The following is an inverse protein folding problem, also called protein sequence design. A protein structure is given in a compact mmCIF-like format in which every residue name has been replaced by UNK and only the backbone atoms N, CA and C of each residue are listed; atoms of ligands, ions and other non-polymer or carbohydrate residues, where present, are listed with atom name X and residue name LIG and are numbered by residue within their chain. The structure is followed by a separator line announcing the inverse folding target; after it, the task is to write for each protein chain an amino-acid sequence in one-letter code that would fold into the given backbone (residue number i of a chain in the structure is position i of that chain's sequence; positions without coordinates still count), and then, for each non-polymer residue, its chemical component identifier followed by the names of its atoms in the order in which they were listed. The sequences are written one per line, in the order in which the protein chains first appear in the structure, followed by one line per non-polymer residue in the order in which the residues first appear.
data_IF_690956603130
#
_entry.id   IF_690956603130
#
_cell.length_a   1.000
_cell.length_b   1.000
_cell.length_c   1.000
_cell.angle_alpha   90.00
_cell.angle_beta   90.00
_cell.angle_gamma   90.00
#
_symmetry.space_group_name_H-M   'P 1'
#
loop_
_entity.id
_entity.type
_entity.pdbx_description
1 polymer ?
#
# COMPACT_ATOMS: atom_id res chain seq x y z
N UNK A 1 38.19 29.51 19.73
CA UNK A 1 38.86 28.17 19.45
C UNK A 1 37.85 27.40 18.72
N UNK A 2 37.55 27.15 17.07
CA UNK A 2 36.42 27.10 16.17
C UNK A 2 36.87 25.42 16.35
N UNK A 3 35.48 24.68 16.83
CA UNK A 3 35.57 23.36 16.59
C UNK A 3 34.72 22.68 15.52
N UNK A 4 35.79 22.83 14.73
CA UNK A 4 35.95 22.16 13.31
C UNK A 4 35.19 20.57 13.43
N UNK A 5 33.55 20.83 13.41
CA UNK A 5 32.86 19.64 13.27
C UNK A 5 33.21 18.77 12.01
N UNK A 6 34.11 18.43 12.02
CA UNK A 6 34.91 17.00 11.34
C UNK A 6 33.51 16.38 11.11
N UNK A 7 33.65 16.77 9.17
CA UNK A 7 32.99 15.71 8.28
C UNK A 7 33.54 14.73 8.84
N UNK A 8 32.55 13.49 9.64
CA UNK A 8 33.81 12.17 9.89
C UNK A 8 32.89 11.20 9.17
N UNK A 9 34.09 11.06 8.21
CA UNK A 9 33.90 9.65 7.21
C UNK A 9 33.91 8.94 8.42
N UNK A 10 32.92 7.95 8.53
CA UNK A 10 33.42 6.98 9.74
C UNK A 10 33.94 5.88 8.75
N UNK A 11 34.74 5.21 8.72
CA UNK A 11 35.11 3.83 8.22
C UNK A 11 34.58 2.52 7.94
N UNK A 12 33.67 2.97 8.52
CA UNK A 12 32.07 1.51 8.37
C UNK A 12 31.66 2.08 7.13
N UNK A 13 30.94 3.31 6.67
CA UNK A 13 30.26 4.14 5.80
C UNK A 13 31.36 4.20 4.70
N UNK A 14 32.13 4.24 4.47
CA UNK A 14 32.92 3.99 2.86
C UNK A 14 33.19 2.74 2.91
N UNK A 15 33.57 1.50 3.44
CA UNK A 15 33.57 -0.26 3.64
C UNK A 15 31.71 -0.46 3.18
N UNK A 16 30.73 0.08 3.84
CA UNK A 16 29.29 -0.35 3.29
C UNK A 16 29.05 0.46 1.74
N UNK A 17 29.60 1.34 1.90
CA UNK A 17 29.35 1.82 0.19
C UNK A 17 30.20 1.01 -0.92
N UNK A 18 31.24 0.67 -0.40
CA UNK A 18 32.37 0.13 -1.30
C UNK A 18 31.79 -1.19 -2.04
N UNK A 19 31.10 -1.84 -0.69
CA UNK A 19 30.76 -3.48 -0.89
C UNK A 19 29.30 -3.22 -1.45
N UNK A 20 28.38 -2.01 -1.10
CA UNK A 20 27.24 -2.26 -1.74
C UNK A 20 27.18 -1.43 -2.93
N UNK A 21 28.63 -0.83 -3.53
CA UNK A 21 28.23 -1.10 -5.40
C UNK A 21 28.86 -1.78 -6.02
N UNK A 22 29.97 -2.34 -5.21
CA UNK A 22 30.29 -3.68 -5.53
C UNK A 22 29.11 -4.75 -6.19
N UNK A 23 28.09 -4.65 -4.74
CA UNK A 23 27.26 -5.76 -5.24
C UNK A 23 26.00 -5.80 -6.35
N UNK A 24 25.61 -4.23 -6.27
CA UNK A 24 25.80 -3.24 -7.68
C UNK A 24 26.02 -3.23 -8.97
N UNK A 25 27.39 -3.61 -8.82
CA UNK A 25 27.81 -3.75 -10.45
C UNK A 25 27.57 -5.48 -10.73
N UNK A 26 27.73 -6.16 -9.18
CA UNK A 26 27.34 -7.21 -10.01
C UNK A 26 26.08 -7.32 -10.94
N UNK A 27 25.17 -6.89 -10.08
CA UNK A 27 23.70 -7.11 -10.38
C UNK A 27 24.03 -6.72 -12.34
N UNK A 28 24.35 -4.94 -12.21
CA UNK A 28 24.49 -4.48 -13.33
C UNK A 28 25.41 -5.40 -14.43
N UNK A 29 26.14 -6.21 -14.18
CA UNK A 29 27.05 -6.90 -15.30
C UNK A 29 26.38 -8.50 -15.22
N UNK A 30 25.13 -8.74 -14.61
CA UNK A 30 24.01 -9.95 -14.01
C UNK A 30 23.10 -9.69 -15.56
N UNK A 31 23.01 -8.54 -15.32
CA UNK A 31 21.84 -7.98 -16.29
C UNK A 31 22.22 -7.72 -17.49
N UNK A 32 23.36 -7.23 -17.69
CA UNK A 32 24.23 -7.34 -19.51
C UNK A 32 24.35 -8.22 -19.49
N UNK A 33 24.68 -9.74 -19.23
CA UNK A 33 24.22 -11.26 -19.43
C UNK A 33 22.73 -11.36 -19.62
N UNK A 34 22.71 -11.26 -18.93
CA UNK A 34 20.59 -11.51 -19.23
C UNK A 34 20.33 -10.88 -20.74
N UNK A 35 20.53 -9.36 -21.14
CA UNK A 35 20.45 -8.74 -21.91
C UNK A 35 20.92 -9.57 -23.35
N UNK A 36 22.19 -9.99 -23.45
CA UNK A 36 23.01 -10.69 -24.22
C UNK A 36 22.12 -11.54 -24.45
N UNK A 37 21.78 -12.79 -23.55
CA UNK A 37 20.88 -14.16 -23.59
C UNK A 37 19.71 -13.54 -24.15
N UNK A 38 19.18 -12.55 -24.56
CA UNK A 38 17.61 -12.15 -25.11
C UNK A 38 16.50 -12.03 -23.94
N UNK A 39 16.99 -11.98 -22.70
CA UNK A 39 16.25 -12.25 -21.99
C UNK A 39 15.75 -10.89 -21.11
N UNK A 40 14.87 -9.84 -22.35
CA UNK A 40 15.10 -8.73 -21.79
C UNK A 40 13.60 -8.19 -20.30
N UNK A 41 12.78 -9.36 -19.91
CA UNK A 41 12.07 -9.47 -18.37
C UNK A 41 12.94 -9.43 -17.05
N UNK A 42 14.12 -10.02 -17.22
CA UNK A 42 15.17 -10.51 -15.98
C UNK A 42 15.94 -9.14 -16.32
N UNK A 43 16.43 -8.47 -17.38
CA UNK A 43 17.34 -7.48 -17.47
C UNK A 43 16.26 -6.33 -16.89
N UNK A 44 15.30 -5.97 -17.39
CA UNK A 44 14.44 -5.15 -16.65
C UNK A 44 14.36 -5.05 -15.59
N UNK A 45 14.44 -6.31 -14.84
CA UNK A 45 14.24 -6.12 -13.02
C UNK A 45 15.71 -6.23 -12.28
N UNK A 46 16.88 -6.41 -12.83
CA UNK A 46 18.12 -6.12 -12.79
C UNK A 46 18.35 -4.50 -13.15
N UNK A 47 17.96 -3.94 -13.65
CA UNK A 47 18.33 -2.90 -13.99
C UNK A 47 17.16 -1.66 -13.23
N UNK A 48 16.22 -2.16 -13.08
CA UNK A 48 15.07 -1.15 -11.80
C UNK A 48 15.48 -1.37 -10.33
N UNK A 49 16.10 -2.80 -10.22
CA UNK A 49 17.14 -2.89 -8.78
C UNK A 49 18.58 -2.04 -8.77
N UNK A 50 19.35 -1.45 -9.82
CA UNK A 50 20.33 -0.73 -9.75
C UNK A 50 19.54 0.67 -9.96
N UNK A 51 18.66 0.96 -10.61
CA UNK A 51 18.13 1.95 -10.30
C UNK A 51 17.76 2.58 -8.85
N UNK A 52 17.09 1.55 -7.97
CA UNK A 52 16.38 1.35 -7.01
C UNK A 52 17.78 2.10 -5.91
N UNK A 53 18.62 0.66 -5.73
CA UNK A 53 19.93 0.91 -4.95
C UNK A 53 20.02 2.12 -5.24
N UNK A 54 20.71 2.43 -5.95
CA UNK A 54 21.34 3.97 -6.29
C UNK A 54 20.53 5.28 -6.18
N UNK A 55 19.34 5.28 -5.85
CA UNK A 55 18.81 6.44 -5.47
C UNK A 55 19.24 7.19 -4.29
N UNK A 56 19.54 6.96 -3.18
CA UNK A 56 20.28 7.43 -2.05
C UNK A 56 21.16 8.41 -3.17
N UNK A 57 22.41 7.62 -3.69
CA UNK A 57 23.57 7.96 -3.67
C UNK A 57 23.60 9.32 -4.94
N UNK A 58 22.49 9.34 -5.66
CA UNK A 58 22.49 10.35 -6.88
C UNK A 58 21.47 11.17 -6.21
N UNK A 59 20.19 11.17 -5.10
CA UNK A 59 19.67 12.15 -4.49
C UNK A 59 20.37 12.88 -3.53
N UNK A 60 21.19 12.25 -2.70
CA UNK A 60 22.51 13.08 -1.91
C UNK A 60 23.62 13.45 -2.63
N UNK A 61 24.01 13.02 -3.86
CA UNK A 61 25.11 13.46 -4.68
C UNK A 61 26.14 13.00 -3.77
N UNK A 62 26.04 11.87 -3.18
CA UNK A 62 27.61 11.53 -1.88
C UNK A 62 27.45 9.83 -2.63
N UNK A 63 28.52 9.48 -3.30
CA UNK A 63 28.65 7.42 -3.71
C UNK A 63 28.35 6.92 -2.35
N UNK A 64 28.98 7.55 -0.58
CA UNK A 64 29.22 7.21 0.42
C UNK A 64 27.34 6.98 0.56
N UNK A 65 26.51 7.44 0.49
CA UNK A 65 25.11 7.63 0.48
C UNK A 65 24.36 6.04 -0.04
N UNK A 66 24.70 5.14 -0.02
CA UNK A 66 24.30 3.60 0.08
C UNK A 66 23.78 3.20 0.75
N UNK A 67 22.71 1.72 0.54
CA UNK A 67 22.05 1.34 1.06
C UNK A 67 23.02 -0.04 2.39
N UNK A 68 22.32 -0.49 3.55
CA UNK A 68 23.50 -1.36 4.29
C UNK A 68 23.63 -2.50 2.95
N UNK A 69 24.85 -2.83 2.51
CA UNK A 69 25.18 -3.73 1.39
C UNK A 69 25.02 -4.99 1.81
N UNK A 70 24.23 -5.23 3.31
CA UNK A 70 23.60 -6.64 3.23
C UNK A 70 22.49 -6.60 2.64
N UNK A 71 21.40 -5.42 2.65
CA UNK A 71 20.45 -5.70 1.61
C UNK A 71 20.59 -5.68 0.24
N UNK A 72 21.66 -5.04 -0.26
CA UNK A 72 21.97 -4.88 -1.40
C UNK A 72 22.38 -6.30 -2.12
N UNK A 73 23.51 -7.11 -0.63
CA UNK A 73 23.64 -8.35 -1.35
C UNK A 73 22.73 -9.28 -1.15
N UNK A 74 21.22 -9.31 -0.56
CA UNK A 74 20.69 -10.31 -0.22
C UNK A 74 19.70 -9.90 -2.31
N UNK A 75 19.83 -8.72 -2.26
CA UNK A 75 19.03 -8.67 -4.20
C UNK A 75 19.95 -9.27 -4.66
N UNK A 76 21.31 -8.80 -4.77
CA UNK A 76 22.33 -9.17 -5.80
C UNK A 76 22.78 -10.79 -5.77
N UNK A 77 22.47 -11.19 -5.32
CA UNK A 77 23.31 -13.23 -5.15
C UNK A 77 21.97 -14.07 -5.74
N UNK A 78 20.98 -13.71 -5.29
CA UNK A 78 19.54 -14.52 -5.96
C UNK A 78 19.73 -14.33 -7.73
N UNK A 79 19.91 -12.80 -7.49
CA UNK A 79 19.66 -12.65 -9.00
C UNK A 79 21.03 -12.84 -9.83
N UNK A 80 22.17 -12.26 -9.31
CA UNK A 80 23.54 -12.99 -10.23
C UNK A 80 23.44 -14.33 -10.33
N UNK A 81 23.09 -15.35 -9.81
CA UNK A 81 23.17 -16.65 -9.68
C UNK A 81 22.01 -17.25 -10.33
N UNK A 82 21.15 -16.80 -10.75
CA UNK A 82 19.98 -16.72 -11.60
C UNK A 82 20.49 -16.54 -13.16
N UNK A 83 20.87 -15.39 -13.35
CA UNK A 83 21.63 -14.73 -14.21
C UNK A 83 22.78 -15.59 -15.14
N UNK A 84 23.58 -16.74 -14.42
CA UNK A 84 24.63 -16.83 -14.70
C UNK A 84 24.40 -18.77 -14.15
N UNK A 85 23.03 -18.79 -14.70
CA UNK A 85 22.30 -19.99 -14.37
C UNK A 85 23.16 -20.99 -13.53
N UNK A 86 23.49 -20.66 -12.55
CA UNK A 86 24.46 -21.16 -11.25
C UNK A 86 23.00 -21.95 -10.06
N UNK A 87 22.34 -23.21 -10.20
CA UNK A 87 21.84 -23.81 -9.15
C UNK A 87 20.36 -23.38 -8.82
N UNK A 88 20.12 -22.19 -9.27
CA UNK A 88 18.96 -21.06 -8.83
C UNK A 88 17.85 -21.07 -9.84
N UNK A 89 16.97 -21.95 -10.13
CA UNK A 89 16.16 -21.77 -10.77
C UNK A 89 14.97 -20.36 -10.90
N UNK A 90 14.53 -20.42 -12.23
CA UNK A 90 13.76 -19.01 -12.10
C UNK A 90 12.76 -18.26 -11.31
N UNK A 91 12.35 -19.56 -10.68
CA UNK A 91 10.99 -19.16 -9.94
C UNK A 91 11.03 -19.19 -8.71
N UNK A 92 11.70 -19.93 -8.29
CA UNK A 92 12.58 -19.50 -6.38
C UNK A 92 13.61 -18.51 -6.68
N UNK A 93 14.44 -17.50 -7.93
CA UNK A 93 15.28 -16.66 -7.85
C UNK A 93 13.85 -15.26 -7.74
N UNK A 94 12.98 -15.44 -8.58
CA UNK A 94 12.01 -14.51 -8.51
C UNK A 94 11.05 -14.41 -7.02
N UNK A 95 11.26 -15.87 -6.65
CA UNK A 95 10.79 -15.84 -5.02
C UNK A 95 11.77 -15.09 -3.83
N UNK A 96 13.14 -14.96 -4.30
CA UNK A 96 14.01 -14.01 -3.46
C UNK A 96 14.33 -12.26 -3.79
N UNK A 97 14.18 -12.48 -5.42
CA UNK A 97 14.68 -10.82 -5.79
C UNK A 97 13.67 -10.05 -5.60
N UNK A 98 12.62 -10.31 -5.83
CA UNK A 98 11.08 -9.51 -5.73
C UNK A 98 11.02 -9.00 -4.13
N UNK A 99 11.18 -9.86 -3.38
CA UNK A 99 10.90 -9.32 -2.14
C UNK A 99 11.84 -8.53 -1.12
N UNK A 100 13.78 -9.04 -1.98
CA UNK A 100 14.82 -8.07 -1.66
C UNK A 100 14.62 -6.68 -2.29
N UNK A 101 14.00 -6.84 -3.28
CA UNK A 101 13.45 -5.44 -4.06
C UNK A 101 12.79 -4.53 -3.51
N UNK A 102 11.60 -4.94 -2.72
CA UNK A 102 11.10 -4.47 -1.61
C UNK A 102 11.38 -4.32 -0.74
N UNK A 103 12.19 -5.00 -0.06
CA UNK A 103 13.44 -4.32 1.04
C UNK A 103 13.97 -3.36 1.05
N UNK A 104 14.80 -3.57 -0.10
CA UNK A 104 15.32 -2.16 -0.59
C UNK A 104 14.55 -0.81 -0.56
N UNK A 105 13.41 -1.07 -1.37
CA UNK A 105 12.47 0.22 -1.16
C UNK A 105 11.86 0.73 0.42
N UNK A 106 11.99 -0.51 1.05
CA UNK A 106 11.72 0.20 2.39
C UNK A 106 12.86 0.71 3.81
N UNK A 107 13.86 0.32 2.84
CA UNK A 107 15.39 0.49 3.94
C UNK A 107 15.44 2.05 3.30
N UNK A 108 14.83 2.23 1.79
CA UNK A 108 15.62 3.84 1.23
C UNK A 108 14.58 4.76 1.79
N UNK A 109 13.25 4.12 2.47
CA UNK A 109 12.36 5.03 2.80
C UNK A 109 12.76 5.55 4.27
N UNK A 110 13.12 4.18 5.29
CA UNK A 110 13.24 4.37 6.52
C UNK A 110 14.36 4.97 6.71
N UNK A 111 15.90 5.05 5.86
CA UNK A 111 17.16 5.21 6.40
C UNK A 111 17.60 6.48 5.75
N UNK A 112 16.75 6.53 4.56
CA UNK A 112 17.14 8.01 3.34
C UNK A 112 15.99 8.74 3.60
N UNK A 113 14.80 9.06 3.85
CA UNK A 113 13.88 10.04 3.71
C UNK A 113 13.47 10.32 5.28
N UNK A 114 12.77 11.50 5.76
CA UNK A 114 12.13 11.92 6.50
C UNK A 114 11.06 11.34 7.70
N UNK A 115 11.07 9.99 7.08
CA UNK A 115 9.96 8.84 7.20
C UNK A 115 10.47 8.79 8.58
N UNK A 116 9.92 8.48 9.79
CA UNK A 116 10.03 7.66 11.23
C UNK A 116 9.45 6.79 11.50
N UNK A 117 9.46 5.78 11.65
CA UNK A 117 8.35 4.45 11.72
C UNK A 117 9.09 3.72 12.99
N UNK A 118 8.18 3.30 13.99
CA UNK A 118 8.27 2.11 14.75
C UNK A 118 8.35 0.77 14.63
N UNK A 119 9.01 0.41 15.54
CA UNK A 119 9.67 -1.41 14.89
C UNK A 119 8.04 -2.35 14.10
N UNK A 120 6.89 -2.03 15.10
CA UNK A 120 5.86 -2.58 14.87
C UNK A 120 5.20 -2.07 13.15
N UNK A 121 5.06 -0.85 12.74
CA UNK A 121 5.38 -0.24 11.56
C UNK A 121 6.12 -0.81 10.70
N UNK A 122 7.30 -0.86 10.85
CA UNK A 122 8.32 -1.22 9.96
C UNK A 122 8.13 -2.51 9.16
N UNK A 123 7.76 -3.74 10.13
CA UNK A 123 6.96 -4.90 9.92
C UNK A 123 6.15 -4.90 8.79
N UNK A 124 5.26 -3.96 9.26
CA UNK A 124 3.86 -3.85 8.54
C UNK A 124 4.26 -3.38 7.24
N UNK A 125 4.86 -2.62 7.11
CA UNK A 125 5.36 -1.36 5.79
C UNK A 125 6.12 -3.07 4.73
N UNK A 126 6.82 -3.49 5.85
CA UNK A 126 7.79 -4.35 4.88
C UNK A 126 7.10 -5.36 4.32
N UNK A 127 5.94 -6.03 5.26
CA UNK A 127 5.36 -7.00 4.53
C UNK A 127 4.37 -6.26 3.46
N UNK A 128 3.71 -5.53 3.54
CA UNK A 128 2.39 -4.50 2.46
C UNK A 128 3.60 -4.48 0.98
N UNK A 129 4.63 -3.62 0.92
CA UNK A 129 5.89 -3.00 0.27
C UNK A 129 5.96 -4.74 -0.52
N UNK A 130 6.23 -6.09 0.02
CA UNK A 130 6.86 -7.11 -0.46
C UNK A 130 5.92 -7.38 -1.47
N UNK A 131 4.53 -7.82 -0.76
CA UNK A 131 3.05 -8.18 -1.58
C UNK A 131 2.54 -6.91 -2.44
N UNK A 132 3.08 -5.66 -2.32
CA UNK A 132 2.38 -4.98 -3.49
C UNK A 132 3.90 -5.14 -4.72
N UNK A 133 4.95 -5.26 -4.23
CA UNK A 133 6.21 -5.32 -5.52
C UNK A 133 5.87 -7.18 -5.74
N UNK A 134 5.09 -7.83 -5.54
CA UNK A 134 4.71 -9.25 -5.93
C UNK A 134 3.96 -9.34 -6.89
N UNK A 135 2.87 -8.37 -6.64
CA UNK A 135 1.51 -8.15 -7.63
C UNK A 135 1.96 -7.43 -8.37
N UNK A 136 2.48 -6.27 -8.22
CA UNK A 136 3.25 -5.12 -9.69
C UNK A 136 3.52 -6.47 -10.56
N UNK A 137 4.90 -7.17 -10.11
CA UNK A 137 5.72 -8.53 -10.84
C UNK A 137 4.75 -9.29 -11.70
N UNK A 138 3.69 -9.93 -11.13
CA UNK A 138 2.91 -10.34 -11.51
C UNK A 138 2.10 -9.98 -12.60
N UNK A 139 1.39 -8.31 -12.59
CA UNK A 139 1.22 -7.83 -13.51
C UNK A 139 2.09 -7.58 -14.95
N UNK A 140 3.27 -6.89 -14.03
CA UNK A 140 4.43 -6.81 -15.45
C UNK A 140 4.85 -7.84 -16.07
N UNK A 141 4.70 -9.05 -15.78
CA UNK A 141 5.03 -10.49 -16.38
C UNK A 141 3.58 -10.64 -17.24
N UNK A 142 2.41 -10.54 -16.92
CA UNK A 142 1.20 -10.95 -17.33
C UNK A 142 1.66 -9.69 -18.81
N UNK A 143 1.52 -8.09 -18.86
CA UNK A 143 1.72 -8.02 -19.60
C UNK A 143 2.71 -7.70 -20.65
N UNK A 144 3.77 -8.26 -20.41
CA UNK A 144 4.34 -8.62 -21.19
C UNK A 144 4.64 -9.88 -22.26
N UNK A 145 3.92 -11.19 -21.02
CA UNK A 145 2.89 -12.46 -21.68
C UNK A 145 2.27 -11.99 -22.81
N UNK A 146 1.06 -10.83 -22.97
CA UNK A 146 0.60 -10.53 -23.62
C UNK A 146 0.71 -9.77 -25.15
N UNK A 147 2.07 -8.31 -24.56
CA UNK A 147 2.65 -7.63 -25.33
C UNK A 147 3.82 -8.13 -26.66
N UNK A 148 4.76 -9.16 -25.85
CA UNK A 148 6.14 -9.89 -26.41
C UNK A 148 5.38 -11.95 -27.19
N UNK A 149 3.98 -11.81 -26.90
CA UNK A 149 3.63 -13.61 -27.20
C UNK A 149 4.45 -14.80 -25.86
N UNK A 150 5.01 -14.01 -25.04
CA UNK A 150 5.95 -15.05 -23.85
C UNK A 150 4.44 -15.92 -23.22
N UNK A 151 5.47 -16.67 -22.51
CA UNK A 151 4.27 -17.87 -21.69
C UNK A 151 5.44 -17.58 -20.42
N UNK A 152 6.03 -16.73 -19.57
CA UNK A 152 6.31 -16.38 -18.31
C UNK A 152 5.35 -16.65 -17.22
N UNK A 153 4.26 -16.31 -17.25
CA UNK A 153 3.27 -16.62 -15.90
C UNK A 153 2.59 -18.18 -16.49
N UNK A 154 2.71 -19.14 -15.61
CA UNK A 154 2.24 -20.80 -15.65
C UNK A 154 1.14 -21.34 -15.86
N UNK A 155 0.47 -19.93 -15.16
CA UNK A 155 -1.40 -20.33 -15.04
C UNK A 155 -1.54 -19.83 -13.55
N UNK A 156 -3.21 -19.53 -12.75
CA UNK A 156 -3.25 -18.95 -11.63
C UNK A 156 -2.34 -19.35 -10.79
N UNK A 157 -2.80 -20.78 -10.36
CA UNK A 157 -2.67 -21.50 -9.07
C UNK A 157 -1.05 -21.04 -9.05
N UNK A 158 -0.41 -21.09 -9.96
CA UNK A 158 1.59 -21.17 -9.99
C UNK A 158 1.45 -19.20 -9.49
N UNK A 159 0.60 -18.64 -9.91
CA UNK A 159 0.69 -16.98 -9.27
C UNK A 159 0.25 -16.95 -8.34
N UNK A 160 -0.82 -17.42 -7.35
CA UNK A 160 -1.26 -17.54 -6.25
C UNK A 160 -0.13 -18.06 -5.29
N UNK A 161 0.05 -19.00 -5.26
CA UNK A 161 1.40 -19.71 -4.39
C UNK A 161 2.51 -18.72 -4.74
N UNK A 162 2.46 -17.89 -5.86
CA UNK A 162 4.21 -16.69 -5.62
C UNK A 162 3.57 -15.82 -4.88
N UNK A 163 2.35 -15.29 -4.89
CA UNK A 163 1.86 -14.01 -4.17
C UNK A 163 2.08 -14.45 -2.43
N UNK A 164 1.17 -15.51 -2.25
CA UNK A 164 1.50 -16.29 -0.96
C UNK A 164 2.67 -16.54 -0.30
N UNK A 165 3.76 -16.82 -0.75
CA UNK A 165 5.13 -17.55 -0.64
C UNK A 165 5.49 -16.21 -0.62
N UNK A 166 5.82 -14.65 -1.42
CA UNK A 166 6.04 -13.75 -1.56
C UNK A 166 5.48 -12.77 0.11
N UNK A 167 4.36 -13.08 0.50
CA UNK A 167 3.69 -12.71 1.16
C UNK A 167 4.38 -13.00 2.64
N UNK A 168 4.46 -14.39 3.20
CA UNK A 168 5.57 -15.19 4.25
C UNK A 168 6.94 -14.59 4.09
N UNK A 169 7.35 -14.83 3.07
CA UNK A 169 9.17 -13.92 2.89
C UNK A 169 8.82 -12.44 3.45
N UNK A 170 7.88 -11.67 3.02
CA UNK A 170 7.78 -10.60 3.50
C UNK A 170 7.57 -9.93 5.00
N UNK A 171 6.91 -11.29 5.32
CA UNK A 171 6.53 -11.51 7.04
C UNK A 171 7.98 -11.57 7.92
N UNK A 172 8.74 -12.82 7.13
CA UNK A 172 10.26 -13.02 7.71
C UNK A 172 11.37 -11.79 7.60
N UNK A 173 11.14 -11.13 6.43
CA UNK A 173 11.84 -10.08 6.13
C UNK A 173 11.52 -8.70 6.96
N UNK A 174 10.32 -8.42 6.97
CA UNK A 174 10.23 -7.63 8.14
C UNK A 174 10.02 -7.45 10.11
N UNK A 175 9.71 -8.79 10.24
CA UNK A 175 10.65 -9.43 11.40
C UNK A 175 12.29 -9.22 11.50
N UNK A 176 13.07 -9.58 10.66
CA UNK A 176 14.39 -9.34 10.44
C UNK A 176 14.69 -8.20 10.53
N UNK A 177 14.26 -7.49 9.95
CA UNK A 177 14.56 -5.85 9.35
C UNK A 177 14.38 -5.14 10.94
N UNK A 178 12.88 -5.43 11.57
CA UNK A 178 12.79 -4.67 12.47
C UNK A 178 13.52 -4.89 14.21
N UNK A 179 14.14 -6.77 13.80
CA UNK A 179 15.22 -7.04 14.70
C UNK A 179 16.56 -6.41 14.40
N UNK A 180 17.01 -6.21 13.22
CA UNK A 180 17.80 -5.50 12.64
C UNK A 180 18.03 -4.01 12.76
N UNK A 181 16.97 -3.38 13.03
CA UNK A 181 16.91 -1.95 13.30
C UNK A 181 16.92 -1.55 14.91
N UNK A 182 16.68 -2.66 15.85
CA UNK A 182 16.89 -2.48 17.20
C UNK A 182 18.60 -2.75 17.26
N UNK A 183 19.63 -3.48 16.82
CA UNK A 183 20.97 -3.73 16.52
C UNK A 183 21.63 -2.85 16.32
N UNK A 184 21.16 -2.60 15.08
CA UNK A 184 22.23 -1.51 14.00
C UNK A 184 22.11 -0.07 14.35
N UNK A 185 22.16 0.10 15.84
CA UNK A 185 22.45 1.83 16.32
C UNK A 185 22.58 2.73 15.14
N UNK A 186 21.34 3.66 14.74
CA UNK A 186 21.18 4.30 14.40
C UNK A 186 22.95 5.71 13.89
N UNK A 187 23.67 5.39 14.36
CA UNK A 187 25.46 5.73 14.23
C UNK A 187 26.05 5.26 13.03
N UNK A 188 25.29 3.81 13.12
CA UNK A 188 26.49 2.90 11.65
C UNK A 188 25.82 3.63 9.63
N UNK A 189 24.87 4.47 10.01
CA UNK A 189 24.67 4.85 8.79
C UNK A 189 24.29 6.42 8.58
N UNK A 190 24.46 6.98 9.67
CA UNK A 190 25.11 8.43 9.83
C UNK A 190 24.47 9.87 9.33
N UNK A 191 22.91 8.82 8.33
CA UNK A 191 22.25 9.78 7.24
C UNK A 191 21.42 10.74 8.00
N UNK A 192 21.14 10.82 9.36
CA UNK A 192 20.24 11.54 10.46
C UNK A 192 21.36 13.10 10.77
N UNK A 193 21.34 13.76 9.95
CA UNK A 193 21.96 15.16 10.41
C UNK A 193 20.95 15.45 11.73
N UNK A 194 21.22 15.19 13.02
CA UNK A 194 20.14 15.92 14.12
C UNK A 194 19.92 17.77 13.94
N UNK A 195 19.88 17.88 12.62
CA UNK A 195 18.81 19.32 12.38
C UNK A 195 17.93 18.94 12.12
N UNK A 196 17.72 17.64 11.42
CA UNK A 196 16.10 17.38 11.53
C UNK A 196 15.03 17.22 12.52
N UNK A 197 15.61 17.19 13.73
CA UNK A 197 14.57 16.97 15.03
C UNK A 197 14.22 18.56 15.50
N UNK A 198 14.11 19.46 14.40
CA UNK A 198 12.99 20.51 14.42
C UNK A 198 12.01 20.13 13.70
N UNK A 199 11.31 20.24 14.43
CA UNK A 199 9.69 19.85 13.81
C UNK A 199 9.34 21.02 14.23
N UNK A 200 8.76 21.35 13.03
CA UNK A 200 8.52 23.04 12.85
C UNK A 200 7.54 23.56 14.21
N UNK A 201 8.31 24.33 14.88
CA UNK A 201 7.92 24.78 16.41
C UNK A 201 6.34 25.24 16.20
N UNK A 202 5.05 24.54 16.93
CA UNK A 202 4.07 25.52 17.01
C UNK A 202 4.40 26.98 16.49
N UNK A 203 4.00 27.56 15.85
CA UNK A 203 4.13 28.75 15.83
C UNK A 203 3.80 29.68 17.24
N UNK A 204 4.48 30.10 18.49
CA UNK A 204 3.84 30.84 19.37
C UNK A 204 2.90 31.47 18.83
N UNK A 205 1.26 31.68 19.59
CA UNK A 205 1.07 32.44 19.65
C UNK A 205 1.28 34.49 19.63
N UNK A 206 1.40 34.95 18.82
CA UNK A 206 1.75 36.20 18.64
C UNK A 206 0.84 36.68 19.53
N UNK A 207 1.31 37.56 20.67
CA UNK A 207 0.28 37.99 21.79
C UNK A 207 0.22 39.56 21.12
N UNK A 208 -0.88 39.62 20.44
CA UNK A 208 -1.53 40.62 19.67
C UNK A 208 -2.67 41.17 20.50
N UNK A 209 -2.94 42.32 20.62
CA UNK A 209 -4.18 42.59 21.59
C UNK A 209 -5.65 42.04 21.68
N UNK A 210 -6.11 41.76 22.43
CA UNK A 210 -7.57 41.89 22.35
C UNK A 210 -8.39 42.72 21.99
N UNK A 211 -9.58 42.26 21.02
CA UNK A 211 -10.99 43.05 20.59
C UNK A 211 -11.63 42.30 20.05
N UNK A 212 -12.40 42.53 20.24
CA UNK A 212 -14.06 42.11 20.08
C UNK A 212 -14.13 42.55 18.25
N UNK A 213 -15.04 41.86 17.68
CA UNK A 213 -15.99 41.98 16.31
C UNK A 213 -15.12 41.34 15.58
N UNK A 214 -15.16 40.07 14.56
CA UNK A 214 -15.33 39.78 13.73
C UNK A 214 -16.44 38.68 13.67
N UNK A 215 -17.80 39.08 12.66
CA UNK A 215 -18.62 37.72 12.70
C UNK A 215 -18.25 36.40 11.66
N UNK A 216 -18.73 35.85 11.46
CA UNK A 216 -18.82 34.71 10.74
C UNK A 216 -17.65 34.79 9.66
N UNK A 217 -16.64 34.39 9.92
CA UNK A 217 -15.65 33.41 8.82
C UNK A 217 -15.90 32.22 9.65
N UNK A 218 -17.24 31.42 8.61
CA UNK A 218 -17.01 30.01 7.90
C UNK A 218 -15.61 29.42 7.97
N UNK A 219 -14.71 29.05 8.94
CA UNK A 219 -13.56 28.26 8.12
C UNK A 219 -13.93 26.94 7.35
N UNK A 220 -13.57 27.35 6.08
CA UNK A 220 -13.87 26.06 4.75
C UNK A 220 -13.55 25.19 5.04
N UNK A 221 -13.55 24.18 5.88
CA UNK A 221 -13.35 22.55 5.87
C UNK A 221 -14.42 22.41 4.29
N UNK A 222 -13.23 22.41 3.62
CA UNK A 222 -13.76 21.06 2.10
C UNK A 222 -14.63 21.12 1.40
N UNK A 223 -16.04 21.51 2.09
CA UNK A 223 -17.69 21.05 1.63
C UNK A 223 -17.42 20.24 0.37
N UNK A 224 -17.50 18.71 0.72
CA UNK A 224 -17.93 18.15 -0.66
C UNK A 224 -19.67 18.34 -1.28
N UNK A 225 -20.00 19.37 -0.33
CA UNK A 225 -21.32 19.95 -0.30
C UNK A 225 -22.23 20.59 -1.70
N UNK A 226 -20.89 20.98 -2.97
CA UNK A 226 -21.09 21.59 -4.06
C UNK A 226 -20.78 20.63 -5.01
N UNK A 227 -19.82 19.54 -4.93
CA UNK A 227 -19.91 18.86 -5.95
C UNK A 227 -20.65 17.93 -6.78
N UNK A 228 -21.57 17.49 -6.00
CA UNK A 228 -22.41 16.28 -6.31
C UNK A 228 -24.17 17.15 -6.82
N UNK A 229 -23.96 18.42 -6.32
CA UNK A 229 -25.39 19.07 -6.90
C UNK A 229 -26.69 18.24 -5.86
N UNK A 230 -26.45 17.84 -5.29
CA UNK A 230 -27.60 16.71 -4.44
C UNK A 230 -27.42 17.61 -3.03
N UNK A 231 -28.77 17.53 -2.05
CA UNK A 231 -29.10 18.22 -0.97
C UNK A 231 -28.79 17.10 -0.05
N UNK A 232 -28.49 17.06 1.16
CA UNK A 232 -27.98 16.13 2.31
C UNK A 232 -29.86 15.00 2.51
N UNK A 233 -30.44 15.98 2.44
CA UNK A 233 -31.67 14.89 2.81
C UNK A 233 -31.46 13.93 1.13
N UNK A 234 -31.78 14.33 0.28
CA UNK A 234 -31.70 13.32 -1.02
C UNK A 234 -30.89 12.24 -0.63
N UNK A 235 -29.66 12.64 -0.65
CA UNK A 235 -28.21 11.59 -0.20
C UNK A 235 -28.22 10.84 1.19
N UNK A 236 -29.17 11.29 1.90
CA UNK A 236 -29.48 10.31 3.10
C UNK A 236 -30.46 9.67 2.22
N UNK A 237 -31.05 9.71 1.30
CA UNK A 237 -32.75 9.08 1.26
C UNK A 237 -31.87 7.94 0.13
N UNK A 238 -30.97 8.08 -0.65
CA UNK A 238 -30.14 7.47 -1.63
C UNK A 238 -29.51 6.31 -0.66
N UNK A 239 -28.53 7.00 0.77
CA UNK A 239 -28.02 5.86 1.34
C UNK A 239 -29.11 4.76 1.44
N UNK A 240 -30.33 5.23 2.11
CA UNK A 240 -30.71 4.46 3.04
C UNK A 240 -32.05 3.46 1.60
N UNK A 241 -32.22 4.03 0.27
CA UNK A 241 -32.34 3.52 -0.98
C UNK A 241 -31.50 1.92 -1.00
N UNK A 242 -30.19 2.51 -1.24
CA UNK A 242 -29.44 1.71 -1.61
C UNK A 242 -29.28 -0.01 -0.29
N UNK A 243 -28.94 0.43 0.81
CA UNK A 243 -29.07 -0.34 2.20
C UNK A 243 -30.66 -1.23 1.81
N UNK A 244 -31.65 -0.61 1.99
CA UNK A 244 -33.04 -1.41 1.12
C UNK A 244 -32.88 -2.81 0.39
N UNK A 245 -32.10 -1.65 -0.71
CA UNK A 245 -32.22 -2.95 -2.09
C UNK A 245 -30.83 -4.25 -1.78
N UNK A 246 -29.90 -3.66 -1.02
CA UNK A 246 -29.16 -4.76 -0.22
C UNK A 246 -29.84 -5.64 0.58
N UNK A 247 -30.93 -5.31 1.65
CA UNK A 247 -31.42 -5.94 2.39
C UNK A 247 -32.46 -7.04 1.37
N UNK A 248 -32.84 -6.18 0.70
CA UNK A 248 -33.60 -7.29 -0.66
C UNK A 248 -32.84 -8.43 -1.43
N UNK A 249 -31.82 -8.52 -1.40
CA UNK A 249 -30.78 -8.71 -2.30
C UNK A 249 -30.36 -10.09 -0.87
N UNK A 250 -30.20 -10.00 0.10
CA UNK A 250 -29.72 -10.53 1.07
C UNK A 250 -31.04 -11.53 1.21
N UNK A 251 -32.23 -10.95 1.32
CA UNK A 251 -33.08 -11.70 1.38
C UNK A 251 -33.48 -12.96 -0.13
N UNK A 252 -33.27 -12.59 -0.89
CA UNK A 252 -33.43 -13.27 -2.23
C UNK A 252 -31.98 -14.37 -2.06
N UNK A 253 -31.04 -13.57 -1.90
CA UNK A 253 -29.60 -15.06 -1.84
C UNK A 253 -30.14 -15.97 -0.38
N UNK A 254 -30.92 -15.48 0.53
CA UNK A 254 -31.36 -16.81 1.60
C UNK A 254 -32.64 -17.68 0.79
N UNK A 255 -33.44 -17.06 0.21
CA UNK A 255 -34.65 -17.95 -0.65
C UNK A 255 -33.76 -18.15 -1.68
N UNK A 256 -32.92 -18.14 -2.42
CA UNK A 256 -32.61 -18.78 -3.44
C UNK A 256 -31.30 -19.79 -2.46
N UNK A 257 -30.79 -19.99 -1.58
CA UNK A 257 -29.76 -20.27 -0.67
C UNK A 257 -28.15 -20.24 -1.46
N UNK A 258 -28.09 -19.62 -1.64
CA UNK A 258 -26.57 -18.37 -2.21
C UNK A 258 -26.46 -17.92 -1.46
N UNK A 259 -24.81 -19.09 -0.75
CA UNK A 259 -24.36 -18.62 0.55
C UNK A 259 -23.45 -17.38 -0.13
N UNK A 260 -22.53 -17.08 -1.22
CA UNK A 260 -22.19 -16.26 -1.99
C UNK A 260 -22.76 -15.20 -1.58
N UNK A 261 -24.24 -14.85 -2.69
CA UNK A 261 -25.12 -13.72 -2.82
C UNK A 261 -25.02 -13.29 -0.78
N UNK A 262 -25.58 -14.05 0.22
CA UNK A 262 -26.10 -14.19 1.31
C UNK A 262 -24.78 -13.13 2.26
N UNK A 263 -23.31 -13.68 2.23
CA UNK A 263 -22.39 -13.37 2.69
C UNK A 263 -21.85 -12.08 1.73
N UNK A 264 -21.86 -11.71 0.53
CA UNK A 264 -21.83 -10.53 -0.05
C UNK A 264 -22.70 -9.37 0.33
N UNK A 265 -23.71 -9.62 0.14
CA UNK A 265 -24.90 -8.61 0.43
C UNK A 265 -24.67 -8.60 2.22
N UNK A 266 -24.44 -9.69 2.92
CA UNK A 266 -24.56 -9.26 4.79
C UNK A 266 -23.23 -8.63 4.95
N UNK A 267 -22.52 -8.77 4.42
CA UNK A 267 -20.84 -7.89 4.58
C UNK A 267 -21.45 -6.04 4.12
N UNK A 268 -21.82 -6.21 2.99
CA UNK A 268 -22.07 -4.86 2.38
C UNK A 268 -22.86 -3.99 3.33
N UNK A 269 -24.03 -5.02 3.78
CA UNK A 269 -25.07 -3.89 4.87
C UNK A 269 -24.19 -3.95 6.14
N UNK A 270 -23.19 -4.54 6.71
CA UNK A 270 -22.70 -4.43 7.74
C UNK A 270 -22.06 -3.18 7.19
N UNK A 271 -20.98 -3.20 6.65
CA UNK A 271 -20.04 -1.48 6.33
C UNK A 271 -20.83 -0.63 5.77
N UNK A 272 -21.87 -0.69 4.54
CA UNK A 272 -22.70 0.73 4.80
C UNK A 272 -23.55 1.08 6.35
N UNK A 273 -23.28 0.60 7.13
CA UNK A 273 -23.69 0.53 8.98
C UNK A 273 -22.62 1.71 9.40
N UNK A 274 -21.04 1.51 8.85
CA UNK A 274 -20.04 2.07 9.59
C UNK A 274 -20.18 3.54 9.55
N UNK A 275 -20.42 3.92 8.98
CA UNK A 275 -20.71 5.60 8.85
C UNK A 275 -21.75 6.43 10.09
N UNK A 276 -22.93 5.51 10.46
CA UNK A 276 -23.71 5.62 11.34
C UNK A 276 -23.04 5.55 12.89
N UNK A 277 -22.48 4.03 12.63
CA UNK A 277 -21.82 3.76 14.57
C UNK A 277 -20.67 4.58 14.63
N UNK A 278 -19.71 4.80 13.51
CA UNK A 278 -18.85 6.25 13.66
C UNK A 278 -19.34 7.46 14.00
N UNK A 279 -20.43 7.94 13.74
CA UNK A 279 -21.33 9.25 13.98
C UNK A 279 -21.83 8.95 15.26
N UNK A 280 -22.44 7.97 15.52
CA UNK A 280 -23.19 7.88 16.77
C UNK A 280 -22.27 7.95 18.26
N UNK A 281 -21.43 6.49 18.03
CA UNK A 281 -21.04 5.86 18.89
C UNK A 281 -19.51 6.59 19.46
N UNK A 282 -19.10 6.90 18.30
CA UNK A 282 -17.84 7.82 18.38
C UNK A 282 -17.61 9.62 17.82
N UNK A 283 -18.75 9.95 17.68
CA UNK A 283 -19.42 11.35 17.15
C UNK A 283 -18.12 11.77 15.92
N UNK A 284 -17.73 10.64 14.79
CA UNK A 284 -16.98 11.62 14.16
C UNK A 284 -17.83 12.35 13.11
N UNK A 285 -17.64 13.62 12.72
CA UNK A 285 -18.43 13.75 11.61
C UNK A 285 -18.20 13.82 10.35
N UNK A 286 -19.16 12.74 9.90
CA UNK A 286 -18.63 11.66 8.75
C UNK A 286 -19.84 12.43 7.90
N UNK A 287 -19.42 13.18 7.29
CA UNK A 287 -20.47 14.04 5.85
C UNK A 287 -20.85 12.84 4.76
N UNK A 288 -22.75 13.15 4.23
CA UNK A 288 -22.92 12.41 3.32
C UNK A 288 -22.21 11.83 2.10
N UNK A 289 -21.61 12.62 1.60
CA UNK A 289 -20.57 12.71 0.65
C UNK A 289 -19.45 11.50 1.03
N UNK A 290 -19.14 11.25 2.02
CA UNK A 290 -18.11 10.17 2.47
C UNK A 290 -19.05 8.80 2.58
N UNK A 291 -20.52 9.07 2.93
CA UNK A 291 -21.04 8.33 3.17
C UNK A 291 -21.60 7.21 1.91
N UNK A 292 -21.58 8.12 0.59
CA UNK A 292 -21.96 7.99 -0.09
C UNK A 292 -20.68 6.85 -1.43
N UNK A 293 -19.38 7.68 -0.65
CA UNK A 293 -18.18 7.12 -1.29
C UNK A 293 -17.60 5.79 -0.51
N UNK A 294 -18.33 5.25 0.89
CA UNK A 294 -18.28 4.20 1.27
C UNK A 294 -19.35 2.90 0.91
N UNK A 295 -20.40 3.80 0.69
CA UNK A 295 -21.93 2.55 0.06
C UNK A 295 -21.85 2.13 -0.70
N UNK A 296 -21.35 3.39 -1.96
CA UNK A 296 -21.40 3.42 -3.32
C UNK A 296 -20.61 2.07 -4.14
N UNK A 297 -19.64 1.96 -3.46
CA UNK A 297 -18.50 1.16 -4.25
C UNK A 297 -18.85 -0.93 -3.41
N UNK A 298 -19.53 -0.41 -2.30
CA UNK A 298 -19.87 -1.97 -1.46
C UNK A 298 -20.91 -2.34 -2.02
N UNK A 299 -21.97 -1.66 -1.87
CA UNK A 299 -23.12 -1.74 -2.67
C UNK A 299 -23.12 -2.50 -4.46
N UNK A 300 -22.32 -1.99 -5.19
CA UNK A 300 -21.80 -2.18 -6.51
C UNK A 300 -21.48 -3.96 -6.49
N UNK A 301 -20.37 -3.65 -5.40
CA UNK A 301 -19.93 -4.74 -5.68
C UNK A 301 -20.72 -5.84 -5.18
N UNK A 302 -21.68 -5.90 -4.05
CA UNK A 302 -22.45 -6.92 -3.55
C UNK A 302 -23.74 -7.46 -3.94
N UNK A 303 -24.15 -6.46 -5.43
CA UNK A 303 -25.25 -6.98 -6.54
C UNK A 303 -24.21 -6.70 -7.44
N UNK A 304 -22.86 -7.19 -7.77
CA UNK A 304 -22.37 -8.06 -8.92
C UNK A 304 -22.62 -9.60 -8.42
N UNK A 305 -22.38 -10.10 -7.12
CA UNK A 305 -22.78 -11.45 -6.96
C UNK A 305 -24.41 -11.83 -7.22
N UNK A 306 -25.19 -10.77 -7.05
CA UNK A 306 -26.49 -11.15 -7.93
C UNK A 306 -26.51 -11.22 -9.31
N UNK A 307 -25.59 -11.87 -10.19
CA UNK A 307 -25.01 -12.11 -11.41
C UNK A 307 -24.56 -11.00 -12.85
N UNK A 308 -24.41 -9.63 -12.18
CA UNK A 308 -23.73 -9.10 -12.62
C UNK A 308 -22.14 -9.06 -13.09
N UNK A 309 -21.77 -9.55 -12.60
CA UNK A 309 -20.25 -10.19 -12.71
C UNK A 309 -20.24 -11.08 -13.99
N UNK A 310 -21.16 -11.46 -14.65
CA UNK A 310 -21.42 -13.05 -15.67
C UNK A 310 -21.95 -12.10 -16.58
N UNK A 311 -22.87 -11.02 -16.63
CA UNK A 311 -23.79 -10.47 -16.96
C UNK A 311 -23.38 -8.95 -17.99
N UNK A 312 -22.44 -8.01 -17.53
CA UNK A 312 -21.41 -7.16 -17.94
C UNK A 312 -20.23 -7.11 -17.58
N UNK A 313 -19.21 -7.45 -18.89
CA UNK A 313 -18.00 -7.86 -18.33
C UNK A 313 -17.15 -6.51 -18.15
N UNK A 314 -17.57 -5.61 -17.54
CA UNK A 314 -17.00 -4.50 -17.12
C UNK A 314 -17.41 -4.04 -16.01
N UNK A 315 -18.05 -5.11 -15.48
CA UNK A 315 -18.40 -4.68 -13.81
C UNK A 315 -17.83 -5.27 -12.60
N UNK A 316 -16.83 -6.07 -12.86
CA UNK A 316 -15.95 -6.69 -12.15
C UNK A 316 -14.83 -5.45 -12.22
N UNK A 317 -14.15 -5.28 -13.56
CA UNK A 317 -13.09 -3.82 -13.34
C UNK A 317 -13.60 -2.78 -12.70
N UNK A 318 -14.92 -1.98 -12.48
CA UNK A 318 -15.76 -1.12 -12.39
C UNK A 318 -15.66 -1.02 -10.60
N UNK A 319 -16.32 -2.30 -10.01
CA UNK A 319 -16.49 -2.61 -8.75
C UNK A 319 -14.56 -2.61 -8.55
N UNK A 320 -13.78 -3.12 -8.54
CA UNK A 320 -12.18 -2.85 -8.25
C UNK A 320 -11.48 -1.98 -7.91
N UNK A 321 -12.06 -0.96 -9.41
CA UNK A 321 -11.43 0.25 -8.88
C UNK A 321 -12.58 1.23 -7.95
N UNK A 322 -13.39 1.17 -7.70
CA UNK A 322 -14.17 1.97 -7.06
C UNK A 322 -13.90 1.40 -5.22
N UNK A 323 -13.88 0.22 -5.61
CA UNK A 323 -13.67 -0.76 -4.10
C UNK A 323 -12.22 -0.14 -3.70
N UNK A 324 -10.94 -0.20 -4.75
CA UNK A 324 -9.88 0.07 -4.16
C UNK A 324 -9.48 1.61 -3.98
N UNK A 325 -10.81 2.58 -4.18
CA UNK A 325 -10.61 3.29 -3.85
C UNK A 325 -11.22 4.10 -2.54
N UNK A 326 -11.98 2.95 -1.96
CA UNK A 326 -12.64 2.67 -0.52
C UNK A 326 -10.96 2.03 0.05
N UNK A 327 -10.91 1.52 0.01
CA UNK A 327 -9.06 0.79 0.13
C UNK A 327 -8.21 1.71 0.17
N UNK A 328 -7.77 2.54 -0.71
CA UNK A 328 -6.99 3.69 -0.61
C UNK A 328 -7.07 4.67 0.87
N UNK A 329 -8.40 4.74 0.81
CA UNK A 329 -8.85 6.13 1.76
C UNK A 329 -8.42 5.15 2.86
N UNK A 330 -8.55 3.89 3.24
CA UNK A 330 -8.56 3.44 4.83
C UNK A 330 -6.99 3.28 4.52
N UNK A 331 -6.22 3.28 3.59
CA UNK A 331 -4.61 3.20 4.02
C UNK A 331 -3.98 4.51 4.43
N UNK A 332 -5.09 5.90 3.83
CA UNK A 332 -4.48 6.89 4.30
C UNK A 332 -4.90 7.00 5.76
N UNK A 333 -6.02 6.76 5.88
CA UNK A 333 -6.39 6.77 7.77
C UNK A 333 -5.37 5.96 8.26
N UNK A 334 -5.05 5.23 7.81
CA UNK A 334 -4.04 3.78 9.14
C UNK A 334 -3.00 5.15 8.77
N UNK A 335 -2.11 5.54 7.85
CA UNK A 335 -0.72 6.14 7.93
C UNK A 335 -1.13 7.24 8.78
N UNK A 336 -2.48 8.56 8.18
CA UNK A 336 -2.15 9.61 9.33
C UNK A 336 -2.31 9.40 11.09
N UNK A 337 -3.18 8.27 11.14
CA UNK A 337 -3.33 8.07 12.56
C UNK A 337 -2.14 7.29 13.28
N UNK A 338 -1.18 6.87 12.63
CA UNK A 338 0.27 6.74 13.15
C UNK A 338 1.16 8.26 13.31
N UNK A 339 1.22 8.81 11.93
CA UNK A 339 1.90 10.22 12.19
C UNK A 339 1.41 11.20 12.82
N UNK A 340 -0.22 10.76 13.90
CA UNK A 340 -0.89 11.82 14.97
C UNK A 340 -0.18 11.35 16.52
N UNK A 341 -0.41 9.97 16.12
CA UNK A 341 -0.93 9.26 17.58
C UNK A 341 0.81 8.94 18.18
N UNK A 342 2.15 8.60 17.07
CA UNK A 342 3.14 8.26 17.41
C UNK A 342 3.80 9.29 17.61
N UNK A 343 4.07 9.44 18.55
CA UNK A 343 5.64 10.33 18.66
C UNK A 343 6.46 10.17 17.80
N UNK A 344 7.37 8.66 17.76
CA UNK A 344 8.12 8.34 17.01
C UNK A 344 8.04 8.55 15.68
N UNK A 345 6.91 9.01 15.06
CA UNK A 345 6.41 8.81 13.45
C UNK A 345 6.21 10.23 13.12
N UNK A 346 6.69 10.18 11.62
CA UNK A 346 6.38 11.81 10.59
C UNK A 346 6.72 10.61 9.41
N UNK A 347 5.82 11.15 8.65
CA UNK A 347 5.11 10.93 7.38
C UNK A 347 5.28 12.25 6.34
N UNK A 348 6.56 12.36 5.68
CA UNK A 348 6.03 13.79 4.09
C UNK A 348 5.07 13.31 3.28
N UNK A 349 4.47 14.23 3.29
CA UNK A 349 3.23 14.33 2.19
C UNK A 349 3.34 13.39 0.51
N UNK A 350 5.00 13.23 -0.19
CA UNK A 350 5.24 12.32 -0.89
C UNK A 350 4.89 10.94 -0.59
N UNK A 351 5.93 10.70 0.85
CA UNK A 351 5.62 9.22 1.26
C UNK A 351 4.16 8.83 1.54
N UNK A 352 3.19 9.61 1.94
CA UNK A 352 1.77 9.27 2.07
C UNK A 352 1.19 8.59 0.76
N UNK A 353 1.63 9.64 -0.25
CA UNK A 353 1.09 9.13 -1.65
C UNK A 353 1.13 7.62 -2.15
N UNK A 354 3.01 7.51 -1.80
CA UNK A 354 3.96 6.34 -2.21
C UNK A 354 3.27 5.05 -1.35
N UNK A 355 2.69 5.52 0.03
CA UNK A 355 2.21 4.64 1.17
C UNK A 355 0.75 3.69 0.36
N UNK A 356 -0.02 4.87 0.09
CA UNK A 356 -1.32 4.75 -0.60
C UNK A 356 -1.09 3.59 -1.39
N UNK A 357 -0.42 3.71 -2.54
CA UNK A 357 -0.26 2.84 -3.96
C UNK A 357 -0.08 1.38 -3.15
N UNK A 358 1.20 1.44 -2.58
CA UNK A 358 1.65 0.13 -2.14
C UNK A 358 1.06 -0.35 -1.24
N UNK A 359 -0.09 0.43 -0.26
CA UNK A 359 -0.81 -0.58 0.40
C UNK A 359 -2.46 -0.97 -0.08
N UNK A 360 -2.70 -0.52 -1.13
CA UNK A 360 -3.93 -0.62 -1.87
C UNK A 360 -3.77 -2.01 -2.60
N UNK A 361 -2.37 -1.70 -3.39
CA UNK A 361 -1.78 -2.90 -4.31
C UNK A 361 -1.45 -4.04 -3.67
N UNK A 362 -0.97 -3.93 -2.09
CA UNK A 362 -0.44 -5.29 -1.08
C UNK A 362 -2.29 -5.26 -0.97
N UNK A 363 -3.35 -4.57 -0.84
CA UNK A 363 -4.45 -5.68 -0.39
C UNK A 363 -5.39 -5.55 -1.37
N UNK A 364 -5.08 -5.62 -2.71
CA UNK A 364 -5.59 -6.75 -3.91
C UNK A 364 -4.66 -7.75 -3.62
N UNK A 365 -3.55 -7.62 -3.50
CA UNK A 365 -2.83 -9.23 -3.94
C UNK A 365 -3.79 -10.20 -2.13
N UNK A 366 -3.91 -9.51 -1.42
CA UNK A 366 -4.61 -9.92 -0.42
C UNK A 366 -5.78 -10.74 -0.68
N UNK A 367 -6.63 -10.01 -1.18
CA UNK A 367 -7.86 -9.92 -1.65
C UNK A 367 -7.96 -11.20 -2.30
N UNK A 368 -6.75 -11.00 -3.55
CA UNK A 368 -6.75 -12.40 -4.46
C UNK A 368 -6.30 -13.59 -3.95
N UNK A 369 -5.64 -13.80 -2.84
CA UNK A 369 -5.15 -14.84 -2.10
C UNK A 369 -6.27 -15.18 -1.36
N UNK A 370 -7.22 -14.53 -0.34
CA UNK A 370 -8.46 -14.75 0.03
C UNK A 370 -9.03 -15.64 -0.80
N UNK A 371 -9.74 -14.95 -1.90
CA UNK A 371 -10.31 -15.64 -2.91
C UNK A 371 -9.66 -16.92 -3.26
N UNK A 372 -8.58 -17.31 -3.62
CA UNK A 372 -7.97 -18.51 -3.43
C UNK A 372 -7.89 -19.62 -2.58
N UNK A 373 -7.86 -18.75 -1.11
CA UNK A 373 -8.18 -19.40 -0.17
C UNK A 373 -9.48 -19.84 -0.09
N UNK A 374 -10.32 -19.21 -0.22
CA UNK A 374 -11.71 -19.39 0.16
C UNK A 374 -12.37 -20.65 -1.30
N UNK A 375 -11.91 -20.53 -1.89
CA UNK A 375 -11.90 -21.38 -3.94
C UNK A 375 -11.55 -23.00 -3.17
N UNK A 376 -9.68 -23.14 -2.91
CA UNK A 376 -9.67 -24.02 -2.40
C UNK A 376 -10.44 -24.69 -1.41
N UNK A 377 -10.91 -23.90 -0.15
CA UNK A 377 -11.83 -24.54 0.94
C UNK A 377 -12.45 -25.38 0.07
N UNK A 378 -13.56 -24.76 -0.33
CA UNK A 378 -14.91 -24.97 -0.68
C UNK A 378 -14.54 -26.36 -1.66
N UNK A 379 -13.25 -26.31 -2.63
CA UNK A 379 -13.11 -27.57 -3.51
C UNK A 379 -13.15 -28.54 -2.94
N UNK A 380 -12.54 -28.73 -1.42
CA UNK A 380 -12.15 -29.35 -0.32
C UNK A 380 -13.41 -30.06 -0.04
N UNK A 381 -14.05 -28.90 0.89
CA UNK A 381 -16.02 -29.67 0.86
C UNK A 381 -16.61 -29.43 0.58
N UNK A 382 -16.43 -29.92 -1.17
CA UNK A 382 -17.72 -30.07 -1.96
C UNK A 382 -18.91 -28.63 -1.44
N UNK A 383 -18.23 -27.39 -0.98
CA UNK A 383 -19.21 -26.60 -0.97
C UNK A 383 -19.29 -25.34 -2.12
N UNK A 384 -20.19 -25.01 -2.41
CA UNK A 384 -20.62 -23.80 -3.41
C UNK A 384 -19.46 -22.46 -2.76
N UNK A 385 -18.17 -21.97 -4.09
CA UNK A 385 -17.55 -20.96 -3.32
C UNK A 385 -18.14 -19.56 -3.28
N UNK A 386 -18.00 -19.08 -1.82
CA UNK A 386 -18.92 -17.33 -1.42
C UNK A 386 -17.59 -16.56 -2.37
N UNK A 387 -16.73 -16.56 -2.92
CA UNK A 387 -16.03 -15.56 -3.85
C UNK A 387 -15.22 -16.23 -5.07
N UNK A 388 -16.22 -16.31 -5.81
CA UNK A 388 -14.97 -17.20 -7.25
C UNK A 388 -14.44 -16.85 -7.65
N UNK A 389 -12.85 -17.14 -7.75
CA UNK A 389 -11.94 -16.64 -8.50
C UNK A 389 -11.94 -17.25 -9.93
N UNK A 390 -12.19 -16.29 -11.46
CA UNK A 390 -12.58 -16.39 -12.52
C UNK A 390 -11.52 -16.92 -13.28
N UNK A 391 -10.26 -16.28 -13.29
CA UNK A 391 -9.40 -17.05 -13.80
C UNK A 391 -8.15 -16.20 -13.56
N UNK A 392 -6.74 -16.32 -14.67
CA UNK A 392 -5.18 -15.51 -13.75
C UNK A 392 -5.48 -14.28 -15.01
N UNK A 393 -6.20 -14.20 -15.70
CA UNK A 393 -6.37 -12.51 -16.60
C UNK A 393 -7.77 -12.06 -16.10
N UNK A 394 -8.83 -12.34 -15.34
CA UNK A 394 -9.63 -11.61 -14.26
C UNK A 394 -8.50 -10.83 -13.39
N UNK A 395 -7.75 -11.66 -12.53
CA UNK A 395 -6.74 -11.66 -11.53
C UNK A 395 -6.22 -10.30 -11.79
N UNK A 396 -5.12 -10.87 -12.84
CA UNK A 396 -4.15 -9.33 -13.40
C UNK A 396 -4.72 -8.53 -13.40
N UNK A 397 -6.25 -8.45 -14.14
CA UNK A 397 -6.88 -7.09 -14.90
C UNK A 397 -7.34 -6.76 -13.65
N UNK A 398 -7.68 -7.39 -12.25
CA UNK A 398 -8.39 -6.69 -11.07
C UNK A 398 -7.12 -6.02 -10.34
N UNK A 399 -6.14 -6.60 -9.91
CA UNK A 399 -4.71 -5.76 -9.68
C UNK A 399 -4.30 -4.51 -10.48
N UNK A 400 -4.53 -4.56 -11.72
CA UNK A 400 -4.25 -3.40 -12.63
C UNK A 400 -5.65 -2.50 -12.44
N UNK A 401 -6.73 -2.31 -12.10
CA UNK A 401 -7.84 -1.52 -11.94
C UNK A 401 -7.69 -0.94 -10.34
N UNK A 402 -7.31 -2.13 -9.51
CA UNK A 402 -7.03 -1.79 -8.03
C UNK A 402 -5.68 -0.39 -8.30
N UNK A 403 -4.67 -0.91 -8.84
CA UNK A 403 -3.59 0.06 -8.92
C UNK A 403 -4.18 1.65 -9.50
N UNK A 404 -5.00 1.56 -10.61
CA UNK A 404 -5.51 2.64 -11.31
C UNK A 404 -6.61 3.49 -10.28
N UNK A 405 -7.21 2.68 -9.49
CA UNK A 405 -8.52 3.40 -8.22
C UNK A 405 -7.33 3.96 -7.18
N UNK A 406 -6.01 3.50 -6.67
CA UNK A 406 -5.42 3.86 -5.90
C UNK A 406 -4.69 4.83 -6.20
N UNK A 407 -4.25 5.19 -7.56
CA UNK A 407 -3.97 6.17 -8.60
C UNK A 407 -4.67 7.56 -7.99
N UNK A 408 -5.71 7.42 -8.46
CA UNK A 408 -6.83 8.35 -8.53
C UNK A 408 -7.01 8.92 -7.13
N UNK A 409 -6.76 8.22 -5.84
CA UNK A 409 -7.08 8.48 -4.32
C UNK A 409 -5.70 9.05 -4.68
N UNK A 410 -4.35 8.49 -4.17
CA UNK A 410 -3.61 9.36 -4.06
C UNK A 410 -2.95 10.89 -5.20
N UNK A 411 -3.12 10.73 -6.10
CA UNK A 411 -3.20 12.01 -6.62
C UNK A 411 -4.61 13.00 -6.54
N UNK A 412 -5.54 12.51 -6.21
CA UNK A 412 -6.48 13.59 -5.66
C UNK A 412 -7.57 13.39 -4.29
N UNK A 413 -7.25 12.40 -3.73
CA UNK A 413 -8.03 12.36 -2.79
C UNK A 413 -7.45 13.16 -1.34
N UNK A 414 -5.94 13.28 -1.20
CA UNK A 414 -5.09 14.18 -0.37
C UNK A 414 -5.70 15.00 0.04
N UNK A 415 -6.89 15.96 -0.31
CA UNK A 415 -7.05 16.93 0.56
C UNK A 415 -8.23 16.56 1.16
N UNK A 416 -9.26 15.90 1.16
CA UNK A 416 -10.29 15.94 1.93
C UNK A 416 -9.97 14.27 2.86
N UNK A 417 -9.11 13.54 2.44
CA UNK A 417 -8.95 12.27 3.48
C UNK A 417 -7.76 12.70 4.62
N UNK A 418 -7.23 13.96 4.50
CA UNK A 418 -6.41 15.06 5.30
C UNK A 418 -7.52 15.49 6.58
N UNK A 419 -8.75 16.17 6.02
CA UNK A 419 -9.97 16.84 6.94
C UNK A 419 -10.63 15.80 7.57
N UNK A 420 -10.69 14.96 7.15
CA UNK A 420 -11.47 13.12 8.07
C UNK A 420 -10.42 12.92 9.24
N UNK A 421 -9.03 12.42 9.22
CA UNK A 421 -8.39 11.79 9.90
C UNK A 421 -7.60 13.05 10.65
N UNK A 422 -7.77 14.36 10.43
CA UNK A 422 -7.50 15.52 11.53
C UNK A 422 -8.39 15.24 12.33
N UNK A 423 -10.27 15.55 12.31
CA UNK A 423 -11.32 15.25 12.92
C UNK A 423 -11.13 14.09 14.03
N UNK A 424 -10.78 13.16 13.32
CA UNK A 424 -10.38 11.70 14.29
C UNK A 424 -9.16 11.59 14.99
N UNK A 425 -8.06 12.54 15.07
CA UNK A 425 -6.81 12.50 16.01
C UNK A 425 -7.05 13.57 16.69
N UNK A 426 -7.99 14.87 16.65
CA UNK A 426 -8.07 15.28 17.54
C UNK A 426 -8.91 14.86 18.94
N UNK A 427 -9.36 14.04 18.13
CA UNK A 427 -10.41 13.69 19.55
C UNK A 427 -10.07 12.79 20.28
N UNK A 428 -9.33 11.30 19.51
CA UNK A 428 -8.62 10.36 20.71
C UNK A 428 -7.91 10.97 21.62
N UNK A 429 -7.26 12.24 21.38
CA UNK A 429 -6.08 13.33 22.18
C UNK A 429 -7.30 14.00 22.99
N UNK A 430 -8.31 14.42 22.90
CA UNK A 430 -9.51 15.01 23.71
C UNK A 430 -9.76 14.20 24.80
N UNK A 431 -10.28 12.58 24.75
CA UNK A 431 -10.62 11.49 25.16
C UNK A 431 -9.60 10.94 26.17
N UNK A 432 -8.35 11.37 25.68
CA UNK A 432 -7.07 10.89 26.20
C UNK A 432 -6.45 12.13 27.34
N UNK A 433 -7.34 12.90 27.54
CA UNK A 433 -7.00 14.37 28.59
C UNK A 433 -8.18 14.05 29.34
N UNK A 434 -8.89 13.69 29.43
CA UNK A 434 -10.45 13.64 30.45
C UNK A 434 -9.85 12.33 31.31
N UNK A 435 -9.27 10.98 31.13
CA UNK A 435 -8.63 10.70 31.95
C UNK A 435 -7.46 11.07 33.09
#
# INVERSE_FOLDING_TARGET
MSDDVSTGDFPGRRRNAVLAWAAMLAIAAAAAISAISGDYLWTGLGLAAVVVAAIPAVAYRRWSAALPWEVVAFLAVPYALQSLDLFLPRSIATYLVVPALALAVAVEFDAFTAVEMSPGFAVVFVVTATMAAAGTWAVVRWVADLAFDTQNLRGLYSVMWSLAAATGIGVVAGVAFAVYLRRVDRERLGFRTDDSRQRPSPRSPRSGPSRADDGNRNVGGTDLRGRFGLSERRQRQVVRGLQLALAAVLIVGLVQRSVGVVVNAGVALAVTGLPGLLEHDYGLPIDTGLTLWIVVPVFLHAIGSFGLYDAIGLWDNLTHTLSSSLVAAVGYATVRAFDVHDAEVYFPRKFVAAFILIFTMAFGVLWELLEFGIDGFASQTGMESILAQHGLANTMTDLVFDCLGAFVVAVWGGAYLAGVSRSLADRMTADGESE
#
